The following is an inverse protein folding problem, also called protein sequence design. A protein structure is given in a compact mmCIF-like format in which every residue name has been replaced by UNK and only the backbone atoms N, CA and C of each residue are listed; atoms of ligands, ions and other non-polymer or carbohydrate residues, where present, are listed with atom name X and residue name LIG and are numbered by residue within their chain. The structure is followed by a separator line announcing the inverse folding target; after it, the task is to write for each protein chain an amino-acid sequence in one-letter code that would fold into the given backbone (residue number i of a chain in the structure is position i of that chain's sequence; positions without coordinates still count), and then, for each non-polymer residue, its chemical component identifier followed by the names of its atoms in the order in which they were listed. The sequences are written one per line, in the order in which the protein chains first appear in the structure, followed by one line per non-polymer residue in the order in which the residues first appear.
data_IF_514215521944
#
_entry.id   IF_514215521944
#
_cell.length_a   1.000
_cell.length_b   1.000
_cell.length_c   1.000
_cell.angle_alpha   90.00
_cell.angle_beta   90.00
_cell.angle_gamma   90.00
#
_symmetry.space_group_name_H-M   'P 1'
#
loop_
_entity.id
_entity.type
_entity.pdbx_description
1 polymer ?
#
# COMPACT_ATOMS: atom_id res chain seq x y z
N UNK A 1 33.82 51.04 -19.93
CA UNK A 1 32.81 50.56 -19.64
C UNK A 1 32.52 49.40 -20.04
N UNK A 2 33.10 48.21 -18.54
CA UNK A 2 32.83 46.57 -19.05
C UNK A 2 31.49 46.54 -19.02
N UNK A 3 30.69 46.06 -20.02
CA UNK A 3 29.76 44.95 -19.66
C UNK A 3 30.06 43.90 -19.09
N UNK A 4 29.61 43.65 -18.20
CA UNK A 4 29.00 42.43 -17.52
C UNK A 4 28.12 41.43 -17.98
N UNK A 5 28.11 40.57 -18.74
CA UNK A 5 27.09 39.64 -19.70
C UNK A 5 26.75 38.19 -18.46
N UNK A 6 26.25 38.87 -17.57
CA UNK A 6 25.52 38.09 -16.68
C UNK A 6 24.46 36.82 -17.64
N UNK A 7 25.32 35.86 -17.67
CA UNK A 7 24.46 34.70 -18.46
C UNK A 7 23.33 33.91 -17.16
N UNK A 8 22.25 34.45 -17.56
CA UNK A 8 21.29 33.61 -16.38
C UNK A 8 21.28 32.06 -16.85
N UNK A 9 22.08 31.30 -15.90
CA UNK A 9 21.95 30.26 -15.58
C UNK A 9 20.16 29.60 -15.89
N UNK A 10 20.06 28.61 -16.49
CA UNK A 10 18.95 28.07 -16.96
C UNK A 10 19.03 27.07 -15.69
N UNK A 11 18.33 27.00 -14.59
CA UNK A 11 17.97 26.45 -13.78
C UNK A 11 16.70 25.62 -14.03
N UNK A 12 17.19 24.31 -14.57
CA UNK A 12 15.99 23.71 -15.59
C UNK A 12 15.63 23.17 -14.06
N UNK A 13 14.25 23.88 -13.86
CA UNK A 13 13.15 23.40 -12.55
C UNK A 13 12.60 22.14 -13.07
N UNK A 14 13.03 20.79 -13.09
CA UNK A 14 12.56 19.33 -13.27
C UNK A 14 11.10 19.63 -12.44
N UNK A 15 10.31 19.96 -13.64
CA UNK A 15 9.04 19.88 -12.72
C UNK A 15 8.32 18.45 -12.18
N UNK A 16 9.01 18.34 -11.34
CA UNK A 16 8.58 17.20 -10.00
C UNK A 16 7.13 16.79 -10.95
N UNK A 17 7.25 15.62 -11.53
CA UNK A 17 6.10 14.91 -12.14
C UNK A 17 4.98 15.11 -10.77
N UNK A 18 3.57 15.23 -11.27
CA UNK A 18 2.10 15.26 -10.35
C UNK A 18 2.25 13.68 -9.65
N UNK A 19 2.60 13.67 -8.44
CA UNK A 19 3.14 12.28 -8.05
C UNK A 19 1.44 11.34 -7.19
N UNK A 20 2.05 9.97 -7.79
CA UNK A 20 1.15 9.41 -7.21
C UNK A 20 0.94 9.46 -5.53
N UNK A 21 0.13 9.13 -4.87
CA UNK A 21 -0.20 8.96 -3.71
C UNK A 21 -0.98 7.64 -3.58
N UNK A 22 -0.09 6.69 -3.21
CA UNK A 22 -0.70 5.33 -3.23
C UNK A 22 -0.95 5.51 -1.23
N UNK A 23 -2.70 4.91 -1.15
CA UNK A 23 -3.28 4.67 0.59
C UNK A 23 -3.72 3.29 -0.10
N UNK A 24 -3.44 2.93 1.28
CA UNK A 24 -4.07 1.38 1.78
C UNK A 24 -3.96 1.70 3.16
N UNK A 25 -4.36 0.14 3.95
CA UNK A 25 -4.58 0.32 5.51
C UNK A 25 -3.55 -1.36 5.26
N UNK A 26 -3.18 -1.20 6.66
CA UNK A 26 -2.96 -2.72 7.44
C UNK A 26 -3.55 -2.72 8.29
N UNK A 27 -4.01 -4.08 8.44
CA UNK A 27 -4.95 -4.96 9.57
C UNK A 27 -4.15 -6.02 10.26
N UNK A 28 -4.37 -6.47 11.85
CA UNK A 28 -4.58 -7.66 12.10
C UNK A 28 -6.08 -7.88 11.76
N UNK A 29 -5.50 -9.66 11.26
CA UNK A 29 -6.85 -10.30 11.43
C UNK A 29 -6.89 -11.34 12.52
N UNK A 30 -7.38 -10.52 13.27
CA UNK A 30 -7.54 -11.14 14.51
C UNK A 30 -8.20 -12.51 14.57
N UNK A 31 -9.14 -12.82 13.87
CA UNK A 31 -9.61 -14.38 13.66
C UNK A 31 -8.74 -15.20 12.75
N UNK A 32 -8.01 -14.69 12.19
CA UNK A 32 -7.15 -15.42 10.98
C UNK A 32 -7.84 -15.89 10.15
N UNK A 33 -9.15 -15.11 9.02
CA UNK A 33 -10.39 -15.79 8.30
C UNK A 33 -9.98 -14.64 6.75
N UNK A 34 -9.41 -13.76 6.69
CA UNK A 34 -8.87 -13.01 5.27
C UNK A 34 -9.27 -12.36 5.06
N UNK A 35 -10.49 -11.26 5.77
CA UNK A 35 -10.79 -10.17 6.09
C UNK A 35 -11.09 -9.58 7.06
N UNK A 36 -11.28 -8.67 6.82
CA UNK A 36 -11.45 -7.38 7.94
C UNK A 36 -12.97 -7.47 8.32
N UNK A 37 -12.97 -7.42 10.08
CA UNK A 37 -14.23 -7.90 10.50
C UNK A 37 -14.28 -6.46 11.92
N UNK A 38 -15.60 -7.18 12.45
CA UNK A 38 -15.64 -5.80 13.76
C UNK A 38 -14.41 -6.44 14.96
N UNK A 39 -13.95 -7.01 14.79
CA UNK A 39 -12.45 -7.64 15.84
C UNK A 39 -11.58 -6.92 15.28
N UNK A 40 -11.72 -6.56 13.91
CA UNK A 40 -9.99 -6.46 13.35
C UNK A 40 -9.21 -5.03 13.92
N UNK A 41 -8.38 -5.24 14.05
CA UNK A 41 -7.15 -4.16 14.42
C UNK A 41 -6.50 -3.58 13.36
N UNK A 42 -6.55 -1.88 12.99
CA UNK A 42 -5.75 -1.71 12.43
C UNK A 42 -4.22 -1.44 13.05
N UNK A 43 -2.94 -1.55 11.95
CA UNK A 43 -1.58 -1.41 12.83
C UNK A 43 -1.21 -0.27 12.70
N UNK A 44 -1.08 0.51 13.78
CA UNK A 44 0.64 1.27 13.35
C UNK A 44 1.57 0.95 13.55
N UNK A 45 2.59 1.93 12.54
CA UNK A 45 3.70 1.35 12.44
C UNK A 45 4.44 0.32 11.69
N UNK A 46 3.37 -0.50 10.88
CA UNK A 46 3.51 -1.26 9.74
C UNK A 46 4.42 -1.26 8.59
N UNK A 47 5.67 -1.60 8.13
CA UNK A 47 6.39 -1.02 6.88
C UNK A 47 5.40 -1.87 5.81
N UNK A 48 4.98 -1.16 4.75
CA UNK A 48 4.41 -1.32 3.15
C UNK A 48 5.73 -1.10 2.71
N UNK A 49 5.92 -1.66 0.97
CA UNK A 49 6.83 -1.48 0.35
C UNK A 49 5.84 -1.24 -1.36
N UNK A 50 5.72 -0.18 -1.62
CA UNK A 50 5.83 -0.34 -3.21
C UNK A 50 6.68 -0.70 -4.17
N UNK A 51 6.23 -1.77 -4.79
CA UNK A 51 7.22 -2.82 -6.13
C UNK A 51 6.67 -2.08 -6.91
N UNK A 52 7.52 -2.23 -8.27
CA UNK A 52 6.97 -2.39 -9.36
C UNK A 52 8.12 -3.31 -10.31
N UNK A 53 7.30 -4.05 -11.25
CA UNK A 53 7.93 -5.00 -11.63
C UNK A 53 7.93 -4.95 -13.35
N UNK A 54 9.58 -5.37 -14.33
CA UNK A 54 8.66 -5.22 -15.18
C UNK A 54 7.81 -6.36 -15.94
N UNK A 55 6.96 -5.98 -17.01
CA UNK A 55 5.73 -6.97 -17.13
C UNK A 55 5.80 -8.37 -17.80
N UNK A 56 7.45 -8.10 -18.26
CA UNK A 56 7.71 -9.56 -18.98
C UNK A 56 8.94 -10.38 -18.49
N UNK A 57 10.32 -9.84 -17.69
CA UNK A 57 10.77 -10.03 -17.02
C UNK A 57 10.79 -10.50 -15.83
N UNK A 58 9.35 -9.76 -15.03
CA UNK A 58 9.51 -10.07 -13.53
C UNK A 58 9.95 -9.32 -12.85
N UNK A 59 11.63 -8.33 -13.62
CA UNK A 59 12.25 -8.04 -12.44
C UNK A 59 11.54 -7.06 -11.61
N UNK A 60 12.33 -6.93 -10.08
CA UNK A 60 12.01 -5.71 -9.63
C UNK A 60 12.72 -4.45 -10.30
N UNK A 61 11.74 -3.21 -10.73
CA UNK A 61 12.59 -2.52 -11.46
C UNK A 61 12.29 -0.77 -10.37
N UNK A 62 11.20 -0.84 -9.64
CA UNK A 62 11.19 -0.17 -8.82
C UNK A 62 11.05 -0.28 -7.47
N UNK A 63 11.31 0.44 -6.25
CA UNK A 63 10.68 0.06 -5.21
C UNK A 63 10.73 1.35 -4.11
N UNK A 64 9.72 1.27 -3.24
CA UNK A 64 9.86 2.37 -2.24
C UNK A 64 8.89 1.73 -0.59
N UNK A 65 9.62 2.29 0.41
CA UNK A 65 8.67 1.79 1.39
C UNK A 65 7.82 3.25 2.54
N UNK A 66 7.14 2.72 2.82
CA UNK A 66 6.47 4.31 4.13
C UNK A 66 5.81 2.91 5.76
N UNK A 67 5.49 3.73 6.15
CA UNK A 67 5.05 3.72 7.41
C UNK A 67 3.43 3.86 7.71
N UNK A 68 2.45 2.93 8.05
CA UNK A 68 1.33 2.98 8.71
C UNK A 68 1.54 4.01 9.75
N UNK A 69 0.29 5.31 9.64
CA UNK A 69 0.32 5.75 10.71
C UNK A 69 -0.77 5.60 11.76
N UNK A 70 -1.11 6.21 12.57
CA UNK A 70 -1.86 6.06 14.29
C UNK A 70 -3.26 5.50 13.90
N UNK A 71 -3.63 5.26 12.63
CA UNK A 71 -5.21 4.41 12.19
C UNK A 71 -4.79 3.16 11.06
N UNK A 72 -3.49 2.94 10.98
CA UNK A 72 -2.94 1.87 10.18
C UNK A 72 -2.90 2.26 9.12
N UNK A 73 -2.65 3.36 8.53
CA UNK A 73 -2.95 3.65 6.88
C UNK A 73 -1.99 4.57 6.63
N UNK A 74 -1.28 3.83 4.97
CA UNK A 74 -0.06 4.38 4.98
C UNK A 74 -0.42 5.30 3.82
N UNK A 75 0.21 6.87 3.19
CA UNK A 75 0.18 7.21 2.36
C UNK A 75 1.66 7.31 1.69
N UNK A 76 1.51 6.30 0.39
CA UNK A 76 3.15 6.97 0.13
C UNK A 76 3.05 7.51 -1.32
N UNK A 77 4.09 8.02 -1.24
CA UNK A 77 4.44 9.56 -2.69
C UNK A 77 4.99 8.18 -3.92
N UNK A 78 4.99 7.90 -4.95
CA UNK A 78 5.14 7.92 -6.06
C UNK A 78 5.28 8.99 -7.02
N UNK A 79 6.58 8.96 -7.24
CA UNK A 79 6.91 10.34 -8.38
C UNK A 79 6.64 9.82 -9.91
N UNK A 80 6.73 8.61 -10.36
CA UNK A 80 6.73 8.58 -11.51
C UNK A 80 5.87 7.69 -12.08
N UNK A 81 5.27 7.75 -13.40
CA UNK A 81 4.49 7.31 -14.26
C UNK A 81 5.28 5.83 -14.15
N UNK A 82 4.62 4.82 -13.97
CA UNK A 82 4.97 3.10 -14.30
C UNK A 82 4.90 2.37 -15.64
N UNK A 83 3.53 3.45 -16.42
CA UNK A 83 3.15 2.79 -17.35
C UNK A 83 2.62 1.34 -17.65
N UNK A 84 3.31 0.70 -17.89
CA UNK A 84 2.60 -0.96 -17.98
C UNK A 84 3.38 -2.00 -16.93
N UNK A 85 4.07 -1.66 -15.78
CA UNK A 85 4.61 -2.51 -15.23
C UNK A 85 3.63 -2.51 -14.27
N UNK A 86 3.84 -3.73 -13.29
CA UNK A 86 3.42 -4.47 -12.83
C UNK A 86 3.63 -3.91 -11.07
N UNK A 87 2.41 -3.10 -10.67
CA UNK A 87 2.82 -2.26 -9.23
C UNK A 87 2.03 -2.97 -8.18
N UNK A 88 2.34 -3.04 -7.21
CA UNK A 88 1.88 -3.63 -6.25
C UNK A 88 2.04 -3.23 -4.50
N UNK A 89 1.31 -2.95 -3.64
CA UNK A 89 1.43 -2.98 -2.27
C UNK A 89 1.80 -4.23 -1.54
N UNK A 90 3.11 -4.17 -0.83
CA UNK A 90 3.33 -5.54 -0.30
C UNK A 90 3.72 -5.38 1.20
N UNK A 91 3.46 -6.14 2.17
CA UNK A 91 3.67 -6.24 3.55
C UNK A 91 4.87 -6.47 3.60
N UNK A 92 5.39 -5.53 4.95
CA UNK A 92 6.98 -5.76 4.78
C UNK A 92 7.22 -6.30 6.04
N UNK A 93 6.81 -5.51 7.35
CA UNK A 93 6.85 -5.94 8.50
C UNK A 93 5.27 -5.14 9.37
N UNK A 94 5.27 -6.01 11.06
CA UNK A 94 4.53 -5.48 11.81
C UNK A 94 5.04 -5.21 13.08
N UNK A 95 4.73 -4.13 13.78
CA UNK A 95 5.59 -3.71 14.80
C UNK A 95 4.65 -4.76 16.21
N UNK A 96 3.48 -5.05 16.45
CA UNK A 96 2.71 -5.97 16.80
C UNK A 96 3.32 -6.99 16.67
N UNK A 97 3.64 -7.33 18.31
CA UNK A 97 4.45 -8.31 19.04
C UNK A 97 3.88 -9.91 18.23
N UNK A 98 2.47 -10.16 18.71
CA UNK A 98 1.33 -11.42 18.16
C UNK A 98 0.63 -11.14 16.61
N UNK A 99 1.38 -10.50 16.39
CA UNK A 99 0.35 -9.94 14.80
C UNK A 99 1.45 -10.01 13.58
N UNK A 100 2.25 -10.82 13.61
CA UNK A 100 3.42 -10.71 12.29
C UNK A 100 3.93 -11.58 10.90
N UNK A 101 2.70 -12.51 11.35
CA UNK A 101 2.93 -13.18 10.23
C UNK A 101 1.90 -12.66 9.06
N UNK A 102 2.23 -12.25 7.99
CA UNK A 102 1.41 -12.09 6.63
C UNK A 102 0.36 -13.34 6.52
N UNK A 103 -0.36 -12.98 5.85
CA UNK A 103 -1.65 -13.55 5.61
C UNK A 103 -1.59 -13.72 3.91
N UNK A 104 -1.08 -14.89 3.37
CA UNK A 104 -0.82 -15.22 1.94
C UNK A 104 -1.93 -14.67 0.81
N UNK A 105 -2.76 -14.29 1.49
CA UNK A 105 -3.97 -14.27 0.63
C UNK A 105 -3.91 -12.67 0.97
N UNK A 106 -3.53 -11.97 1.50
CA UNK A 106 -3.67 -10.41 2.03
C UNK A 106 -2.20 -9.56 2.03
N UNK A 107 -1.33 -10.42 1.55
CA UNK A 107 0.19 -9.76 1.76
C UNK A 107 0.63 -8.83 0.70
N UNK A 108 0.38 -8.41 -0.49
CA UNK A 108 -0.04 -7.93 -1.25
C UNK A 108 -1.34 -6.97 -1.33
N UNK A 109 -1.50 -6.06 -2.16
CA UNK A 109 -2.73 -5.26 -3.02
C UNK A 109 -2.35 -4.62 -4.35
N UNK A 110 -2.80 -4.99 -5.64
CA UNK A 110 -2.66 -4.30 -6.34
C UNK A 110 -2.59 -3.14 -6.82
N UNK A 111 -2.08 -2.08 -7.42
CA UNK A 111 -1.95 -0.46 -7.35
C UNK A 111 -1.58 0.04 -8.95
N UNK A 112 -2.66 0.61 -9.44
CA UNK A 112 -2.18 1.54 -10.94
C UNK A 112 -1.59 2.34 -10.65
N UNK A 113 -0.24 2.34 -11.25
CA UNK A 113 0.92 3.79 -11.31
C UNK A 113 1.14 3.96 -12.52
N UNK A 114 -0.32 4.25 -13.47
CA UNK A 114 -0.24 4.87 -14.61
C UNK A 114 -0.49 5.82 -15.14
N UNK A 115 -0.77 7.14 -15.80
CA UNK A 115 -1.85 7.91 -16.42
C UNK A 115 -3.02 7.64 -17.61
N UNK A 116 -2.32 6.43 -18.03
CA UNK A 116 -2.73 5.62 -19.42
C UNK A 116 -3.72 4.76 -19.39
N UNK A 117 -4.86 5.40 -18.70
CA UNK A 117 -6.02 4.06 -17.91
C UNK A 117 -7.45 5.03 -17.73
N UNK A 118 -7.41 6.25 -18.35
CA UNK A 118 -8.37 7.69 -18.31
C UNK A 118 -8.36 7.89 -16.93
N UNK A 119 -8.05 7.82 -15.77
CA UNK A 119 -7.90 8.35 -14.24
C UNK A 119 -7.49 9.19 -14.37
N UNK A 120 -8.03 10.23 -13.98
CA UNK A 120 -7.48 11.83 -13.65
C UNK A 120 -7.11 12.26 -11.56
N UNK A 121 -7.34 11.25 -10.87
CA UNK A 121 -6.85 11.19 -9.99
C UNK A 121 -5.96 10.63 -9.42
N UNK A 122 -4.85 10.98 -9.14
CA UNK A 122 -3.44 10.89 -8.46
C UNK A 122 -3.39 10.00 -6.98
N UNK A 123 -4.04 10.16 -6.44
CA UNK A 123 -4.44 9.26 -5.32
C UNK A 123 -5.00 7.55 -5.98
N UNK A 124 -4.31 6.89 -5.52
CA UNK A 124 -4.18 5.34 -5.89
C UNK A 124 -4.76 4.65 -4.56
N UNK A 125 -5.85 3.96 -4.37
CA UNK A 125 -6.20 3.23 -3.53
C UNK A 125 -5.81 1.68 -3.11
N UNK A 126 -5.12 0.98 -2.57
CA UNK A 126 -4.66 -0.22 -2.30
C UNK A 126 -6.08 -1.10 -1.04
N UNK A 127 -6.13 -2.36 -1.99
CA UNK A 127 -6.69 -2.78 -0.61
C UNK A 127 -5.41 -3.22 0.50
N UNK A 128 -7.12 -3.47 1.64
CA UNK A 128 -6.47 -3.39 2.93
C UNK A 128 -5.40 -5.02 3.01
N UNK A 129 -4.42 -4.83 3.86
CA UNK A 129 -3.45 -5.81 3.85
C UNK A 129 -3.43 -6.29 4.68
N UNK A 130 -3.41 -7.76 5.10
CA UNK A 130 -3.38 -8.45 7.10
C UNK A 130 -1.93 -9.22 6.82
N UNK A 131 -1.70 -8.77 8.80
CA UNK A 131 -1.11 -10.10 9.18
C UNK A 131 -2.00 -10.25 9.76
N UNK A 132 -1.11 -11.96 10.54
CA UNK A 132 -2.46 -12.83 11.58
C UNK A 132 -1.84 -12.63 12.83
N UNK A 133 -2.89 -12.53 13.57
CA UNK A 133 -2.74 -12.55 14.85
C UNK A 133 -2.15 -14.40 15.33
N UNK A 134 -1.27 -14.33 16.20
CA UNK A 134 -0.70 -16.22 16.42
C UNK A 134 -1.79 -16.49 16.92
N UNK A 135 -2.58 -16.68 17.44
CA UNK A 135 -3.60 -17.40 18.30
C UNK A 135 -5.19 -16.19 17.82
N UNK A 136 -6.21 -16.61 17.30
CA UNK A 136 -7.64 -16.65 17.00
C UNK A 136 -8.31 -16.00 18.38
N UNK A 137 -8.63 -14.70 18.45
CA UNK A 137 -9.74 -14.17 19.64
C UNK A 137 -10.45 -15.03 20.44
N UNK A 138 -10.92 -15.27 21.32
CA UNK A 138 -11.94 -16.77 21.24
C UNK A 138 -13.20 -16.11 21.33
N UNK A 139 -13.72 -15.07 21.02
CA UNK A 139 -14.87 -14.51 20.49
C UNK A 139 -15.01 -15.16 18.63
N UNK A 140 -13.89 -15.32 18.03
CA UNK A 140 -14.20 -15.27 16.35
C UNK A 140 -14.92 -16.60 16.24
N UNK A 141 -15.05 -17.64 16.56
CA UNK A 141 -16.06 -18.56 16.53
C UNK A 141 -17.78 -18.13 16.52
N UNK A 142 -17.82 -17.33 17.29
CA UNK A 142 -19.39 -16.60 17.03
C UNK A 142 -19.18 -15.87 16.22
N UNK A 143 -18.38 -14.41 15.98
CA UNK A 143 -18.67 -13.42 14.93
C UNK A 143 -18.60 -14.23 13.77
N UNK A 144 -17.86 -15.46 13.38
CA UNK A 144 -17.59 -15.77 11.64
C UNK A 144 -19.02 -16.37 11.79
N UNK A 145 -19.77 -16.72 12.45
CA UNK A 145 -21.27 -17.30 12.42
C UNK A 145 -21.96 -16.34 11.82
N UNK A 146 -22.17 -15.10 12.54
CA UNK A 146 -22.41 -13.91 11.79
C UNK A 146 -22.58 -13.75 9.99
N UNK A 147 -21.43 -13.34 9.72
CA UNK A 147 -20.94 -13.87 8.10
C UNK A 147 -21.46 -14.74 7.86
N UNK A 148 -21.30 -16.04 8.24
CA UNK A 148 -22.20 -17.19 7.44
C UNK A 148 -23.48 -17.09 7.16
N UNK A 149 -24.28 -16.90 8.46
CA UNK A 149 -25.68 -16.20 8.35
C UNK A 149 -26.25 -15.61 7.57
N UNK A 150 -25.33 -14.18 7.45
CA UNK A 150 -25.82 -13.20 6.19
C UNK A 150 -25.63 -13.47 4.98
N UNK A 151 -24.54 -14.70 4.40
CA UNK A 151 -24.34 -14.53 3.05
C UNK A 151 -25.64 -16.12 2.80
N UNK A 152 -26.66 -16.34 3.35
CA UNK A 152 -27.88 -17.28 2.93
C UNK A 152 -28.85 -16.37 3.19
N UNK A 153 -28.83 -14.94 3.69
CA UNK A 153 -30.31 -14.44 3.05
C UNK A 153 -29.95 -13.56 1.73
#
# INVERSE_FOLDING_TARGET
MALCVALPALVSARQLGNPFRVRGRVYCDTCRCGFETSATTYIPGARVRIECKDRKSMKLVYSVEGETDSKGTYNILVEDDHEDQMCQSVLVSSPVADCKSTDPGRDRATVVLTRNNGCLNDQRFANAMGFLKDQPLSGCTQLLKQYLESDDE
#
